data_IF_578654937284
#
_entry.id   IF_578654937284
#
_cell.length_a   1.000
_cell.length_b   1.000
_cell.length_c   1.000
_cell.angle_alpha   90.00
_cell.angle_beta   90.00
_cell.angle_gamma   90.00
#
_symmetry.space_group_name_H-M   'P 1'
#
loop_
_entity.id
_entity.type
_entity.pdbx_description
1 polymer ?
#
# COMPACT_ATOMS: atom_id res chain seq x y z
N UNK A 1 64.46 0.32 -2.74
CA UNK A 1 63.17 1.23 -2.75
C UNK A 1 62.31 0.45 -3.45
N UNK A 2 62.06 -0.48 -4.75
CA UNK A 2 61.09 -0.79 -5.14
C UNK A 2 59.86 -1.52 -4.44
N UNK A 3 60.14 -2.42 -3.77
CA UNK A 3 59.64 -3.03 -2.38
C UNK A 3 58.72 -2.16 -1.46
N UNK A 4 59.16 -1.05 -0.95
CA UNK A 4 58.21 -0.26 -0.37
C UNK A 4 57.97 0.51 -0.92
N UNK A 5 57.50 1.20 -1.64
CA UNK A 5 56.43 1.59 -2.36
C UNK A 5 55.30 0.51 -3.00
N UNK A 6 55.96 -0.70 -3.39
CA UNK A 6 54.98 -1.50 -3.95
C UNK A 6 53.98 -2.09 -2.36
N UNK A 7 54.27 -1.93 -1.12
CA UNK A 7 53.83 -2.11 0.23
C UNK A 7 52.69 -1.09 0.35
N UNK A 8 53.38 0.01 0.39
CA UNK A 8 52.58 1.36 0.89
C UNK A 8 51.34 1.23 -0.19
N UNK A 9 51.27 1.14 -1.74
CA UNK A 9 50.36 1.29 -2.91
C UNK A 9 49.31 -0.12 -2.53
N UNK A 10 49.98 -1.28 -2.12
CA UNK A 10 49.09 -2.08 -1.75
C UNK A 10 48.17 -2.07 -0.68
N UNK A 11 48.96 -1.28 0.71
CA UNK A 11 47.97 -0.88 1.50
C UNK A 11 47.61 0.33 1.61
N UNK A 12 47.59 1.03 0.47
CA UNK A 12 46.79 2.27 0.44
C UNK A 12 45.30 2.19 -0.62
N UNK A 13 45.25 0.61 -1.14
CA UNK A 13 44.40 0.43 -1.67
C UNK A 13 43.48 -0.62 -1.47
N UNK A 14 44.63 -1.26 -0.07
CA UNK A 14 42.93 -1.80 0.67
C UNK A 14 42.29 -1.14 1.89
N UNK A 15 43.16 -0.22 2.36
CA UNK A 15 42.17 0.98 2.86
C UNK A 15 40.99 1.40 2.04
N UNK A 16 41.31 2.12 0.44
CA UNK A 16 40.27 2.43 0.05
C UNK A 16 39.07 1.43 -0.20
N UNK A 17 39.92 -0.25 -0.17
CA UNK A 17 38.60 -0.66 -0.20
C UNK A 17 37.70 -1.11 0.94
N UNK A 18 38.13 -0.96 2.40
CA UNK A 18 37.97 -0.77 3.43
C UNK A 18 36.96 0.16 3.30
N UNK A 19 37.35 1.63 2.94
CA UNK A 19 36.55 2.40 3.01
C UNK A 19 34.86 2.32 2.36
N UNK A 20 35.45 2.34 0.78
CA UNK A 20 33.90 1.55 0.26
C UNK A 20 33.16 0.69 0.76
N UNK A 21 33.39 -0.05 1.22
CA UNK A 21 32.55 -1.15 1.77
C UNK A 21 32.11 -0.66 2.99
N UNK A 22 32.58 -0.12 4.16
CA UNK A 22 31.87 0.64 5.12
C UNK A 22 31.00 1.57 4.86
N UNK A 23 31.31 2.07 3.36
CA UNK A 23 30.39 3.35 3.19
C UNK A 23 29.08 2.57 2.41
N UNK A 24 28.76 1.70 1.89
CA UNK A 24 28.10 1.05 1.06
C UNK A 24 27.30 -0.13 2.72
N UNK A 25 27.70 -0.24 3.16
CA UNK A 25 27.11 -0.60 4.25
C UNK A 25 26.82 0.23 5.30
N UNK A 26 26.92 1.61 5.47
CA UNK A 26 26.10 2.37 6.04
C UNK A 26 25.07 3.11 5.01
N UNK A 27 25.34 2.93 3.43
CA UNK A 27 24.01 3.43 2.78
C UNK A 27 22.75 2.48 2.66
N UNK A 28 23.63 0.77 2.79
CA UNK A 28 22.55 -0.37 3.18
C UNK A 28 21.64 -0.21 4.53
N UNK A 29 22.44 0.55 5.62
CA UNK A 29 21.95 0.49 7.28
C UNK A 29 20.61 1.70 6.65
N UNK A 30 21.29 3.02 6.49
CA UNK A 30 20.43 4.28 6.23
C UNK A 30 19.35 3.60 5.21
N UNK A 31 19.27 3.46 4.54
CA UNK A 31 18.54 2.95 3.58
C UNK A 31 17.12 1.88 4.37
N UNK A 32 17.98 1.12 5.12
CA UNK A 32 16.93 0.28 5.50
C UNK A 32 16.30 0.98 6.88
N UNK A 33 16.91 1.58 7.48
CA UNK A 33 16.22 2.92 8.89
C UNK A 33 15.06 3.78 8.17
N UNK A 34 15.58 3.83 6.90
CA UNK A 34 14.31 5.30 6.42
C UNK A 34 13.20 4.36 5.76
N UNK A 35 13.12 2.52 5.92
CA UNK A 35 11.98 1.56 5.37
C UNK A 35 11.18 1.07 6.89
N UNK A 36 12.20 1.55 7.71
CA UNK A 36 11.45 1.26 9.05
C UNK A 36 11.01 2.20 9.95
N UNK A 37 10.79 3.41 9.09
CA UNK A 37 10.52 4.78 9.75
C UNK A 37 8.41 4.27 9.53
N UNK A 38 7.94 4.71 10.56
CA UNK A 38 6.35 4.21 10.30
C UNK A 38 5.60 5.18 10.14
N UNK A 39 4.89 5.23 8.59
CA UNK A 39 4.40 5.82 7.93
C UNK A 39 2.68 6.08 8.45
N UNK A 40 2.59 7.06 8.72
CA UNK A 40 0.94 7.37 9.09
C UNK A 40 0.41 8.49 7.76
N UNK A 41 -1.28 7.85 7.20
CA UNK A 41 -2.15 8.90 6.59
C UNK A 41 -3.20 8.91 7.55
N UNK A 42 -3.43 10.14 8.51
CA UNK A 42 -4.40 10.52 9.18
C UNK A 42 -4.10 9.59 10.92
N UNK A 43 -5.02 8.43 10.21
CA UNK A 43 -5.44 7.49 11.64
C UNK A 43 -5.01 6.59 10.71
N UNK A 44 -4.52 5.89 9.98
CA UNK A 44 -3.55 4.70 9.80
C UNK A 44 -2.22 4.58 9.80
N UNK A 45 -1.78 3.82 9.89
CA UNK A 45 -0.45 3.22 10.07
C UNK A 45 0.20 2.25 9.32
N UNK A 46 1.34 1.96 8.76
CA UNK A 46 1.80 1.41 8.05
C UNK A 46 1.90 0.25 8.50
N UNK A 47 1.72 0.01 9.88
CA UNK A 47 1.97 -0.83 10.66
C UNK A 47 0.56 -1.81 11.24
N UNK A 48 -0.50 -0.70 11.28
CA UNK A 48 -1.72 -1.46 10.77
C UNK A 48 -2.75 -2.83 10.15
N UNK A 49 -2.56 -4.05 10.40
CA UNK A 49 -3.90 -4.96 9.46
C UNK A 49 -5.33 -4.60 9.81
N UNK A 50 -5.03 -3.70 7.97
CA UNK A 50 -6.27 -2.98 7.71
C UNK A 50 -7.13 -4.12 6.45
N UNK A 51 -8.40 -4.14 6.96
CA UNK A 51 -9.96 -4.73 6.17
C UNK A 51 -10.26 -3.35 5.60
N UNK A 52 -10.22 -3.22 4.38
CA UNK A 52 -11.03 -2.46 3.56
C UNK A 52 -12.77 -3.62 3.02
N UNK A 53 -13.74 -2.91 3.14
CA UNK A 53 -14.82 -3.13 3.07
C UNK A 53 -15.63 -2.85 2.23
N UNK A 54 -15.75 -3.18 0.91
CA UNK A 54 -16.74 -2.25 -0.49
C UNK A 54 -15.89 -1.33 -0.87
N UNK A 55 -14.78 -1.84 -1.45
CA UNK A 55 -13.97 -0.99 -2.63
C UNK A 55 -14.35 -0.56 -3.86
N UNK A 56 -15.26 -0.31 -4.24
CA UNK A 56 -15.63 -0.67 -5.64
C UNK A 56 -14.75 -1.12 -6.76
N UNK A 57 -14.03 0.23 -6.67
CA UNK A 57 -12.84 -0.03 -8.34
C UNK A 57 -11.58 0.15 -7.60
N UNK A 58 -11.23 -0.01 -6.07
CA UNK A 58 -9.79 0.01 -5.51
C UNK A 58 -9.19 1.15 -5.49
N UNK A 59 -9.92 2.02 -5.98
CA UNK A 59 -8.75 3.19 -5.63
C UNK A 59 -8.62 3.81 -4.25
N UNK A 60 -9.33 3.50 -3.59
CA UNK A 60 -9.24 4.08 -2.16
C UNK A 60 -8.25 3.24 -1.57
N UNK A 61 -7.77 1.79 -1.77
CA UNK A 61 -6.92 1.12 -1.13
C UNK A 61 -5.69 1.19 -1.74
N UNK A 62 -5.89 1.52 -3.01
CA UNK A 62 -4.39 2.15 -3.89
C UNK A 62 -3.87 3.14 -3.25
N UNK A 63 -4.72 4.47 -2.85
CA UNK A 63 -4.34 5.54 -2.34
C UNK A 63 -3.85 5.41 -0.67
N UNK A 64 -4.15 4.56 -0.20
CA UNK A 64 -3.33 3.97 1.08
C UNK A 64 -2.53 3.26 1.00
N UNK A 65 -2.46 2.20 -0.06
CA UNK A 65 -1.06 1.61 -0.41
C UNK A 65 0.08 2.60 -0.23
N UNK A 66 -0.47 3.40 -1.51
CA UNK A 66 0.96 3.98 -1.90
C UNK A 66 1.62 5.36 -0.84
N UNK A 67 0.09 5.76 0.13
CA UNK A 67 1.00 6.68 1.26
C UNK A 67 1.52 5.82 2.59
N UNK A 68 1.55 4.72 2.14
CA UNK A 68 2.59 3.34 2.72
C UNK A 68 3.62 2.89 2.10
N UNK A 69 3.61 2.98 1.16
CA UNK A 69 4.91 2.92 -0.03
C UNK A 69 4.61 1.08 0.00
N UNK A 70 3.41 0.28 0.38
CA UNK A 70 3.49 -0.76 0.23
C UNK A 70 1.87 -1.40 0.69
N UNK A 71 1.50 -2.31 0.83
CA UNK A 71 0.23 -2.99 1.04
C UNK A 71 -0.20 -4.55 1.76
N UNK A 72 1.25 -4.79 2.52
CA UNK A 72 1.44 -6.28 2.57
C UNK A 72 0.05 -6.45 3.73
N UNK A 73 -0.35 -4.92 4.62
CA UNK A 73 -0.96 -5.65 5.87
C UNK A 73 -2.41 -4.73 5.39
N UNK A 74 -3.07 -4.81 4.01
CA UNK A 74 -4.25 -4.31 3.78
C UNK A 74 -4.37 -5.39 2.90
N UNK A 75 -6.23 -5.72 3.46
CA UNK A 75 -6.73 -6.76 2.49
C UNK A 75 -8.47 -5.53 2.15
N UNK A 76 -8.25 -6.16 0.72
CA UNK A 76 -8.98 -5.15 0.27
C UNK A 76 -9.92 -6.13 -0.49
N UNK A 77 -11.40 -5.32 -0.08
CA UNK A 77 -12.54 -6.67 -0.42
C UNK A 77 -13.46 -5.75 -1.37
N UNK A 78 -14.25 -5.97 -2.52
CA UNK A 78 -15.49 -5.82 -3.20
C UNK A 78 -16.61 -6.52 -2.94
N UNK A 79 -18.10 -5.83 -2.81
CA UNK A 79 -19.00 -6.90 -3.28
C UNK A 79 -19.48 -7.23 -4.23
N UNK A 80 -19.02 -6.70 -5.34
CA UNK A 80 -19.19 -7.33 -6.78
C UNK A 80 -17.83 -8.22 -6.92
N UNK A 81 -18.35 -9.08 -8.11
CA UNK A 81 -17.64 -10.02 -8.50
C UNK A 81 -16.13 -9.17 -9.48
N UNK A 82 -15.19 -10.17 -9.02
CA UNK A 82 -14.35 -9.45 -10.46
C UNK A 82 -14.63 -8.92 -11.58
N UNK A 83 -15.07 -9.75 -12.53
CA UNK A 83 -15.51 -9.43 -13.72
C UNK A 83 -16.91 -8.47 -13.43
N UNK A 84 -17.72 -8.59 -12.58
CA UNK A 84 -18.27 -7.32 -12.46
C UNK A 84 -17.57 -6.04 -12.52
N UNK A 85 -16.61 -6.18 -11.36
CA UNK A 85 -15.94 -4.88 -11.05
C UNK A 85 -14.83 -4.19 -12.39
N UNK A 86 -14.71 -4.97 -13.07
CA UNK A 86 -13.66 -4.74 -14.41
C UNK A 86 -14.68 -4.07 -15.25
N UNK A 87 -15.89 -4.59 -15.50
CA UNK A 87 -17.41 -4.12 -16.42
C UNK A 87 -17.70 -3.12 -15.95
N UNK A 88 -17.68 -2.50 -14.62
CA UNK A 88 -18.56 -1.44 -13.88
C UNK A 88 -17.54 -0.33 -14.03
N UNK A 89 -16.42 -0.50 -14.03
CA UNK A 89 -15.04 0.49 -13.38
C UNK A 89 -13.79 0.15 -14.02
N UNK A 90 -13.81 1.34 -15.04
CA UNK A 90 -11.96 1.58 -16.06
C UNK A 90 -11.28 1.28 -15.45
N UNK A 91 -11.28 2.33 -14.54
CA UNK A 91 -9.74 1.97 -13.89
C UNK A 91 -9.39 0.54 -12.75
N UNK A 92 -10.18 -0.33 -12.29
CA UNK A 92 -10.18 -1.05 -11.20
C UNK A 92 -9.20 -2.25 -11.86
N UNK A 93 -8.70 -2.58 -13.05
CA UNK A 93 -8.15 -3.30 -13.56
C UNK A 93 -6.34 -3.00 -13.38
N UNK A 94 -6.63 -1.55 -13.43
CA UNK A 94 -4.52 -1.12 -12.83
C UNK A 94 -4.99 -0.69 -11.61
N UNK A 95 -5.91 -0.38 -11.05
CA UNK A 95 -5.66 -0.55 -9.70
C UNK A 95 -5.55 -1.49 -8.57
N UNK A 96 -6.18 -2.59 -9.23
CA UNK A 96 -6.20 -4.01 -9.14
C UNK A 96 -4.95 -4.63 -8.99
N UNK A 97 -4.07 -4.39 -10.51
CA UNK A 97 -2.80 -4.73 -10.45
C UNK A 97 -1.97 -3.81 -9.69
N UNK A 98 -1.75 -2.56 -9.88
CA UNK A 98 -0.80 -2.06 -8.71
C UNK A 98 -0.89 -2.05 -7.14
N UNK A 99 -2.23 -2.49 -6.85
CA UNK A 99 -2.21 -3.24 -5.47
C UNK A 99 -1.91 -4.58 -5.18
N UNK A 100 -1.98 -5.21 -6.08
CA UNK A 100 -0.89 -6.98 -6.13
C UNK A 100 0.24 -6.81 -5.79
N UNK A 101 0.98 -5.55 -7.06
CA UNK A 101 2.23 -5.68 -7.22
C UNK A 101 3.19 -4.84 -5.58
N UNK A 102 2.03 -4.26 -5.19
CA UNK A 102 2.34 -3.55 -3.75
C UNK A 102 1.96 -4.46 -2.41
N UNK A 103 1.74 -5.66 -2.70
CA UNK A 103 1.30 -6.80 -2.24
C UNK A 103 -0.20 -6.93 -1.32
N UNK A 104 -0.50 -6.73 -1.69
CA UNK A 104 -2.56 -6.52 -0.94
C UNK A 104 -2.94 -7.71 -1.10
N UNK A 105 -3.76 -8.40 -0.36
CA UNK A 105 -5.16 -9.31 -0.26
C UNK A 105 -6.06 -8.79 -0.98
N UNK A 106 -6.62 -9.06 -1.88
CA UNK A 106 -7.70 -8.91 -2.83
C UNK A 106 -8.74 -9.82 -2.71
N UNK A 107 -9.78 -9.45 -2.43
CA UNK A 107 -11.45 -10.05 -2.23
C UNK A 107 -12.60 -9.57 -2.89
N UNK A 108 -12.68 -10.44 -3.59
CA UNK A 108 -14.39 -10.15 -4.39
C UNK A 108 -15.51 -11.14 -3.56
N UNK A 109 -16.98 -10.51 -4.58
CA UNK A 109 -17.88 -10.97 -3.70
C UNK A 109 -18.08 -10.76 -1.76
N UNK A 110 -17.62 -10.23 -1.11
CA UNK A 110 -17.49 -10.20 0.03
C UNK A 110 -18.56 -9.13 0.24
N UNK A 111 -19.61 -9.84 1.19
CA UNK A 111 -20.74 -9.50 1.51
C UNK A 111 -20.33 -8.89 2.94
N UNK A 112 -20.44 -8.03 3.39
CA UNK A 112 -20.35 -7.33 4.71
C UNK A 112 -21.00 -7.64 6.02
N UNK A 113 -22.42 -8.37 5.60
CA UNK A 113 -23.70 -8.90 6.12
C UNK A 113 -23.48 -10.33 6.65
N UNK A 114 -22.65 -11.02 5.92
CA UNK A 114 -22.23 -12.41 5.90
C UNK A 114 -20.60 -12.61 6.16
N UNK A 115 -20.00 -11.31 6.49
CA UNK A 115 -18.49 -11.73 6.91
C UNK A 115 -18.58 -12.76 7.88
N UNK A 116 -18.85 -12.56 9.13
CA UNK A 116 -18.73 -13.93 10.02
C UNK A 116 -18.05 -14.87 9.54
N UNK A 117 -18.75 -15.70 8.49
CA UNK A 117 -18.96 -16.99 7.54
C UNK A 117 -17.31 -17.11 7.05
N UNK A 118 -17.08 -15.64 6.41
CA UNK A 118 -15.88 -15.61 5.72
C UNK A 118 -14.78 -16.46 6.08
N UNK A 119 -13.92 -17.86 5.55
CA UNK A 119 -12.81 -18.61 6.26
C UNK A 119 -11.95 -17.33 6.28
N UNK A 120 -11.54 -16.79 5.49
CA UNK A 120 -10.21 -15.91 5.14
C UNK A 120 -10.31 -14.78 6.10
N UNK A 121 -11.14 -14.28 6.01
CA UNK A 121 -11.85 -12.81 7.58
C UNK A 121 -12.06 -13.03 8.72
N UNK A 122 -12.63 -14.32 8.83
CA UNK A 122 -13.13 -14.86 10.50
C UNK A 122 -12.00 -15.00 11.45
N UNK A 123 -10.94 -15.18 10.68
CA UNK A 123 -9.55 -15.86 11.69
C UNK A 123 -8.63 -14.67 11.56
N UNK A 124 -8.71 -13.90 11.09
CA UNK A 124 -7.73 -12.53 10.85
C UNK A 124 -8.34 -11.75 11.85
N UNK A 125 -7.36 -10.77 12.57
CA UNK A 125 -7.57 -9.63 13.39
C UNK A 125 -7.17 -8.42 13.20
N UNK A 126 -7.66 -7.56 12.73
CA UNK A 126 -7.58 -6.42 12.37
C UNK A 126 -7.50 -4.87 13.25
N UNK A 127 -6.30 -4.47 12.78
CA UNK A 127 -6.10 -2.78 13.90
C UNK A 127 -7.58 -1.99 13.42
N UNK A 128 -7.77 -2.18 11.99
CA UNK A 128 -8.64 -0.66 11.54
C UNK A 128 -9.65 -1.67 10.52
N UNK A 129 -10.54 -1.23 10.64
CA UNK A 129 -11.63 -1.64 9.76
C UNK A 129 -12.53 -0.95 8.81
N UNK A 130 -12.01 -0.50 7.31
CA UNK A 130 -12.43 0.63 6.60
C UNK A 130 -14.05 0.05 5.87
N UNK A 131 -15.06 0.85 6.29
CA UNK A 131 -16.06 0.46 5.92
C UNK A 131 -16.45 1.80 4.48
N UNK A 132 -16.36 1.48 3.12
CA UNK A 132 -16.05 1.99 2.32
C UNK A 132 -17.77 1.87 2.12
N UNK A 133 -18.97 3.17 2.52
CA UNK A 133 -20.12 2.78 2.40
C UNK A 133 -20.65 2.92 0.76
N UNK A 134 -20.99 0.94 0.90
CA UNK A 134 -21.17 1.08 -0.71
C UNK A 134 -22.40 1.30 -1.18
N UNK A 135 -22.37 2.43 -2.17
CA UNK A 135 -23.24 3.10 -3.05
C UNK A 135 -24.34 2.96 -1.95
N UNK A 136 -24.90 3.98 -1.47
CA UNK A 136 -26.17 4.26 -0.65
C UNK A 136 -27.68 4.39 -1.09
N UNK A 137 -28.04 3.31 -2.29
CA UNK A 137 -29.17 2.89 -3.13
C UNK A 137 -29.02 4.15 -4.19
N UNK A 138 -28.57 4.93 -4.51
CA UNK A 138 -28.64 5.87 -5.72
C UNK A 138 -28.65 5.59 -7.01
N UNK A 139 -29.98 5.52 -7.41
CA UNK A 139 -29.93 5.07 -9.36
C UNK A 139 -29.50 6.02 -9.77
N UNK A 140 -27.86 5.73 -10.11
CA UNK A 140 -27.61 6.36 -10.75
C UNK A 140 -26.11 5.77 -11.42
N UNK A 141 -25.74 6.06 -13.11
CA UNK A 141 -24.76 5.53 -13.40
C UNK A 141 -23.47 6.17 -12.53
N UNK A 142 -22.31 5.22 -12.17
CA UNK A 142 -20.92 6.00 -11.16
C UNK A 142 -20.07 6.97 -12.33
N UNK A 143 -20.72 6.91 -13.42
CA UNK A 143 -19.35 7.17 -14.74
C UNK A 143 -20.40 9.04 -14.52
N UNK A 144 -21.95 9.12 -13.96
CA UNK A 144 -21.76 10.66 -13.47
C UNK A 144 -21.32 11.52 -12.73
N UNK A 145 -20.45 12.49 -13.51
CA UNK A 145 -19.74 13.57 -12.90
C UNK A 145 -20.20 14.30 -11.53
N UNK A 146 -21.66 14.08 -11.52
CA UNK A 146 -22.43 14.64 -10.14
C UNK A 146 -21.91 13.72 -9.11
N UNK A 147 -21.84 12.22 -9.16
CA UNK A 147 -21.66 11.37 -7.99
C UNK A 147 -20.45 11.32 -7.18
N UNK A 148 -19.56 11.83 -8.07
CA UNK A 148 -18.01 12.05 -7.88
C UNK A 148 -17.67 13.23 -7.18
N UNK A 149 -18.61 14.43 -6.88
CA UNK A 149 -18.40 15.06 -6.12
C UNK A 149 -18.02 15.38 -4.95
N UNK A 150 -18.19 13.91 -4.23
CA UNK A 150 -18.48 13.15 -2.44
C UNK A 150 -17.11 11.91 -2.29
N UNK A 151 -16.70 11.56 -3.18
CA UNK A 151 -15.46 10.83 -3.03
C UNK A 151 -14.23 10.91 -3.00
N UNK A 152 -14.08 11.85 -3.50
CA UNK A 152 -12.86 12.66 -3.62
C UNK A 152 -12.40 13.47 -3.16
N UNK A 153 -12.97 14.19 -1.87
CA UNK A 153 -12.66 15.32 -1.08
C UNK A 153 -13.17 14.96 0.64
N UNK A 154 -12.40 14.34 1.09
CA UNK A 154 -11.56 14.25 2.72
C UNK A 154 -10.40 13.88 1.96
N UNK A 155 -9.55 14.60 1.29
CA UNK A 155 -8.09 14.85 1.55
C UNK A 155 -8.09 17.01 1.42
N UNK A 156 -7.60 17.23 2.41
CA UNK A 156 -7.64 18.56 2.78
C UNK A 156 -9.32 19.62 2.84
N UNK A 157 -9.50 19.10 4.14
CA UNK A 157 -10.10 21.05 4.53
C UNK A 157 -10.16 20.59 6.06
N UNK A 158 -9.13 21.20 7.11
CA UNK A 158 -9.47 21.43 8.25
C UNK A 158 -7.65 21.94 8.45
N UNK A 159 -8.08 23.21 7.85
CA UNK A 159 -6.97 24.45 8.08
C UNK A 159 -7.68 24.80 9.23
N UNK A 160 -7.01 25.39 10.62
CA UNK A 160 -7.38 25.83 11.74
C UNK A 160 -8.57 25.82 12.07
#
# INVERSE_FOLDING_TARGET
MRNQYQRETKRKKLNERRKKMMRRRREEEEEEEEEITVKWAKHYSSIHQILIVGDGDFSFSLSLAYAFGSAFNIVATSKDSYVSVLKKYKRAKSNLQCLKELGATILHGVDATKMKYHTELRMQKFDRIVFNFPHAGFKGKEDNMRVMKYVVVAFSLAYY
#
